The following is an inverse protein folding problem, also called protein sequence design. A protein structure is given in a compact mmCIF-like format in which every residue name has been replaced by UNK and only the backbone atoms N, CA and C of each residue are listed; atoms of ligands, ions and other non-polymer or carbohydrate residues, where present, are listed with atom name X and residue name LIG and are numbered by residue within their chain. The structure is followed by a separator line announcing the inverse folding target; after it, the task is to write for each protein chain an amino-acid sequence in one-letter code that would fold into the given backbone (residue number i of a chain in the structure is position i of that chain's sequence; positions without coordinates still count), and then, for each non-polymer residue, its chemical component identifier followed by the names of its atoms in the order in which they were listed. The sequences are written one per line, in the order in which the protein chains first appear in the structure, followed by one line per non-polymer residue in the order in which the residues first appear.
data_IF_460291127653
#
_entry.id   IF_460291127653
#
_cell.length_a   1.000
_cell.length_b   1.000
_cell.length_c   1.000
_cell.angle_alpha   90.00
_cell.angle_beta   90.00
_cell.angle_gamma   90.00
#
_symmetry.space_group_name_H-M   'P 1'
#
loop_
_entity.id
_entity.type
_entity.pdbx_description
1 polymer ?
#
# COMPACT_ATOMS: atom_id res chain seq x y z
N UNK A 1 -10.37 5.00 14.12
CA UNK A 1 -9.05 4.87 13.45
C UNK A 1 -9.30 2.99 13.08
N UNK A 2 -9.10 2.72 11.75
CA UNK A 2 -8.73 1.37 11.83
C UNK A 2 -6.94 0.93 11.67
N UNK A 3 -7.06 -0.40 12.14
CA UNK A 3 -5.41 -0.64 12.31
C UNK A 3 -5.48 -1.71 11.01
N UNK A 4 -4.32 -1.43 10.18
CA UNK A 4 -3.92 -2.59 9.16
C UNK A 4 -2.85 -3.47 10.28
N UNK A 5 -3.07 -4.56 10.28
CA UNK A 5 -1.63 -5.73 11.16
C UNK A 5 -0.72 -5.68 10.20
N UNK A 6 0.12 -5.60 10.61
CA UNK A 6 1.71 -5.81 10.43
C UNK A 6 1.51 -7.58 9.73
N UNK A 7 1.76 -8.07 8.24
CA UNK A 7 1.67 -9.35 7.89
C UNK A 7 3.15 -9.38 6.77
N UNK A 8 3.32 -10.39 6.35
CA UNK A 8 3.91 -11.08 5.15
C UNK A 8 2.83 -11.32 4.07
N UNK A 9 3.89 -11.03 2.54
CA UNK A 9 2.81 -11.87 1.60
C UNK A 9 3.70 -11.96 0.85
N UNK A 10 3.23 -12.89 -0.50
CA UNK A 10 3.89 -13.03 -1.66
C UNK A 10 3.43 -13.33 -2.53
N UNK A 11 3.87 -11.92 -3.43
CA UNK A 11 3.46 -12.02 -4.73
C UNK A 11 2.83 -13.40 -5.52
N UNK A 12 1.75 -13.00 -6.18
CA UNK A 12 1.24 -14.41 -6.67
C UNK A 12 0.94 -13.74 -8.12
N UNK A 13 0.71 -12.45 -8.21
CA UNK A 13 0.11 -12.02 -9.79
C UNK A 13 0.99 -11.59 -10.40
N UNK A 14 1.29 -11.36 -11.72
CA UNK A 14 1.70 -10.44 -12.82
C UNK A 14 1.65 -9.21 -13.14
N UNK A 15 2.32 -8.46 -13.37
CA UNK A 15 2.15 -7.30 -13.64
C UNK A 15 1.79 -6.11 -12.13
N UNK A 16 2.35 -6.99 -10.41
CA UNK A 16 1.91 -6.18 -10.10
C UNK A 16 2.73 -5.57 -9.22
N UNK A 17 2.50 -3.73 -8.59
CA UNK A 17 3.09 -3.16 -8.41
C UNK A 17 3.45 -3.07 -6.99
N UNK A 18 4.43 -2.27 -6.16
CA UNK A 18 4.35 -2.08 -4.93
C UNK A 18 3.18 -1.84 -4.47
N UNK A 19 2.96 -0.55 -5.13
CA UNK A 19 1.44 0.05 -4.41
C UNK A 19 0.30 -0.54 -4.28
N UNK A 20 -0.18 -1.64 -5.71
CA UNK A 20 -1.09 -2.12 -6.26
C UNK A 20 -1.41 -3.34 -4.83
N UNK A 21 0.37 -3.35 -4.76
CA UNK A 21 0.15 -4.88 -3.45
C UNK A 21 -0.44 -4.00 -2.31
N UNK A 22 0.17 -3.00 -2.22
CA UNK A 22 -0.41 -2.56 -0.83
C UNK A 22 -1.87 -2.31 -0.43
N UNK A 23 -2.02 -1.75 -1.71
CA UNK A 23 -3.72 -0.85 -2.25
C UNK A 23 -4.71 -2.07 -1.96
N UNK A 24 -4.40 -3.49 -2.48
CA UNK A 24 -4.98 -4.81 -2.62
C UNK A 24 -5.20 -5.34 -0.85
N UNK A 25 -3.80 -5.02 -0.43
CA UNK A 25 -4.15 -5.73 1.27
C UNK A 25 -4.86 -4.59 1.76
N UNK A 26 -4.68 -3.43 1.80
CA UNK A 26 -5.64 -2.09 2.54
C UNK A 26 -7.29 -2.76 2.26
N UNK A 27 -7.40 -2.92 0.93
CA UNK A 27 -8.68 -2.77 0.73
C UNK A 27 -9.66 -4.06 1.11
N UNK A 28 -8.86 -5.24 1.15
CA UNK A 28 -9.10 -6.61 1.57
C UNK A 28 -9.64 -6.62 3.18
N UNK A 29 -8.97 -5.73 3.86
CA UNK A 29 -9.37 -5.24 5.49
C UNK A 29 -10.25 -4.31 5.95
N UNK A 30 -9.99 -3.14 4.61
CA UNK A 30 -11.12 -2.09 5.57
C UNK A 30 -12.42 -2.57 4.12
N UNK A 31 -12.65 -2.93 3.49
CA UNK A 31 -13.50 -3.41 2.78
C UNK A 31 -14.31 -1.90 1.86
N UNK A 32 -13.16 -0.79 2.23
CA UNK A 32 -13.72 0.36 1.89
C UNK A 32 -12.66 0.86 0.87
N UNK A 33 -12.85 0.92 -0.65
CA UNK A 33 -11.51 0.97 -1.67
C UNK A 33 -11.92 2.95 -1.72
N UNK A 34 -12.20 3.81 -1.30
CA UNK A 34 -11.95 5.07 -1.27
C UNK A 34 -11.13 5.15 0.30
N UNK A 35 -11.47 4.68 1.31
CA UNK A 35 -10.40 4.50 2.34
C UNK A 35 -9.02 3.52 2.63
N UNK A 36 -9.04 2.66 1.49
CA UNK A 36 -7.89 2.09 1.04
C UNK A 36 -7.08 3.36 0.35
N UNK A 37 -7.47 3.58 -1.01
CA UNK A 37 -6.59 4.43 -2.01
C UNK A 37 -6.11 5.59 -1.25
N UNK A 38 -6.71 5.57 0.18
CA UNK A 38 -6.30 7.32 1.03
C UNK A 38 -5.31 7.29 2.07
N UNK A 39 -4.74 5.97 1.96
CA UNK A 39 -3.31 5.70 2.95
C UNK A 39 -2.05 6.44 2.35
N UNK A 40 -2.01 7.55 3.12
CA UNK A 40 -0.36 8.09 2.44
C UNK A 40 0.51 7.79 3.28
N UNK A 41 1.60 7.60 2.77
CA UNK A 41 2.59 6.81 3.32
C UNK A 41 3.13 5.63 3.77
N UNK A 42 1.61 4.50 3.51
CA UNK A 42 1.55 3.06 3.70
C UNK A 42 2.57 2.96 2.45
N UNK A 43 3.13 3.02 1.06
CA UNK A 43 4.14 2.26 0.34
C UNK A 43 5.31 2.70 0.72
N UNK A 44 5.76 4.06 1.31
CA UNK A 44 6.83 4.01 1.58
C UNK A 44 7.29 3.44 3.32
N UNK A 45 6.45 3.57 3.98
CA UNK A 45 6.65 2.62 4.86
C UNK A 45 6.48 1.19 5.12
N UNK A 46 6.11 0.77 3.95
CA UNK A 46 6.14 -0.74 3.78
C UNK A 46 7.99 -1.08 2.83
N UNK A 47 8.03 0.46 2.01
CA UNK A 47 9.78 0.43 1.38
C UNK A 47 10.76 0.40 2.70
N UNK A 48 10.38 0.96 3.59
CA UNK A 48 11.21 1.23 4.73
C UNK A 48 11.64 0.37 5.69
N UNK A 49 10.88 -0.75 5.50
CA UNK A 49 10.89 -2.20 6.34
C UNK A 49 11.45 -3.16 5.55
N UNK A 50 11.25 -2.82 4.33
CA UNK A 50 12.03 -4.03 3.04
C UNK A 50 13.30 -3.45 2.03
N UNK A 51 14.09 -2.98 2.56
CA UNK A 51 15.20 -2.59 2.16
C UNK A 51 15.49 -3.55 0.52
N UNK A 52 16.11 -2.63 -0.66
CA UNK A 52 16.23 -3.29 -1.62
C UNK A 52 15.25 -3.83 -2.38
N UNK A 53 13.67 -3.57 -2.07
CA UNK A 53 12.63 -4.14 -2.64
C UNK A 53 12.40 -3.01 -3.91
N UNK A 54 12.46 -1.39 -3.56
CA UNK A 54 12.55 -0.40 -5.25
C UNK A 54 13.87 -1.04 -6.46
N UNK A 55 14.41 -2.18 -5.71
CA UNK A 55 15.58 -2.20 -6.16
C UNK A 55 14.91 -3.26 -7.59
N UNK A 56 14.47 -4.11 -7.44
CA UNK A 56 13.33 -5.10 -8.00
C UNK A 56 12.42 -4.12 -9.02
N UNK A 57 12.38 -2.99 -9.52
CA UNK A 57 11.50 -2.35 -10.20
C UNK A 57 10.27 -1.92 -10.25
N UNK A 58 9.83 -1.46 -11.08
CA UNK A 58 8.12 -1.03 -10.80
C UNK A 58 7.01 -2.09 -10.69
N UNK A 59 7.70 -2.94 -11.15
CA UNK A 59 7.05 -4.70 -11.33
C UNK A 59 7.38 -5.60 -10.82
N UNK A 60 7.11 -6.14 -9.60
CA UNK A 60 7.91 -7.00 -8.87
C UNK A 60 7.59 -8.59 -9.19
N UNK A 61 8.62 -9.36 -9.49
CA UNK A 61 8.49 -10.59 -9.49
C UNK A 61 7.92 -11.45 -9.21
N UNK A 62 7.24 -12.65 -9.45
CA UNK A 62 6.38 -13.08 -8.82
C UNK A 62 7.28 -14.31 -7.68
N UNK A 63 6.80 -14.27 -6.48
CA UNK A 63 7.43 -14.87 -5.85
C UNK A 63 7.73 -13.84 -4.79
N UNK A 64 8.28 -12.23 -4.97
CA UNK A 64 8.96 -11.81 -4.11
C UNK A 64 7.75 -11.41 -2.96
N UNK A 65 8.84 -11.98 -2.09
CA UNK A 65 8.31 -11.17 -0.32
C UNK A 65 8.40 -10.72 0.21
N UNK A 66 6.67 -9.80 0.81
CA UNK A 66 6.96 -8.11 1.24
C UNK A 66 6.23 -8.56 2.01
N UNK A 67 7.37 -7.62 3.25
CA UNK A 67 6.64 -7.28 4.58
C UNK A 67 5.99 -6.32 4.46
N UNK A 68 4.84 -6.13 5.14
CA UNK A 68 3.37 -5.12 5.48
C UNK A 68 3.82 -4.67 6.81
N UNK A 69 3.49 -3.06 7.03
CA UNK A 69 3.84 -2.59 8.27
C UNK A 69 2.53 -2.54 8.89
N UNK A 70 2.77 -2.88 10.23
CA UNK A 70 1.19 -1.89 11.10
C UNK A 70 1.09 -0.82 10.62
N UNK A 71 -0.02 -0.35 10.09
CA UNK A 71 -0.49 0.90 9.77
C UNK A 71 -1.55 1.20 10.50
N UNK A 72 -1.71 2.72 10.92
CA UNK A 72 -2.97 3.32 11.58
C UNK A 72 -3.77 3.96 10.24
N UNK A 73 -4.71 2.96 10.12
CA UNK A 73 -5.28 4.42 9.14
C UNK A 73 -6.10 5.93 9.68
N UNK A 74 -5.23 6.89 9.66
CA UNK A 74 -5.56 8.42 9.47
C UNK A 74 -5.48 8.43 7.86
N UNK A 75 -7.12 9.10 7.85
CA UNK A 75 -7.34 9.61 6.51
C UNK A 75 -6.94 11.05 7.32
N UNK A 76 -5.90 11.43 6.49
CA UNK A 76 -5.48 13.10 6.25
C UNK A 76 -7.08 13.14 5.26
N UNK A 77 -7.75 13.99 6.41
CA UNK A 77 -8.47 15.25 5.22
C UNK A 77 -7.63 15.98 4.46
N UNK A 78 -7.81 15.61 3.20
CA UNK A 78 -7.41 16.57 1.72
C UNK A 78 -8.31 17.17 2.07
N UNK A 79 -7.73 18.69 1.86
CA UNK A 79 -8.50 19.60 1.09
C UNK A 79 -8.46 20.22 -0.15
N UNK A 80 -9.82 19.37 -0.62
CA UNK A 80 -10.34 19.36 -2.42
C UNK A 80 -10.10 20.72 -2.72
N UNK A 81 -9.30 21.47 -3.44
CA UNK A 81 -9.01 22.50 -4.20
C UNK A 81 -9.54 22.08 -5.56
N UNK A 82 -10.32 22.82 -6.12
CA UNK A 82 -11.18 23.15 -7.14
C UNK A 82 -9.84 24.07 -8.62
N UNK A 83 -8.90 23.30 -9.60
CA UNK A 83 -8.18 24.46 -10.12
C UNK A 83 -9.07 24.78 -11.18
N UNK A 84 -9.89 24.69 -11.64
CA UNK A 84 -10.95 25.67 -12.56
C UNK A 84 -12.24 25.44 -12.24
N UNK A 85 -12.82 26.72 -12.56
CA UNK A 85 -14.44 26.99 -12.61
C UNK A 85 -15.18 25.89 -13.51
#
# INVERSE_FOLDING_TARGET
MTKLPATTIKVNKEDASLDLVCFEFAYARLGDRKQAGLLYGYVEATLAINPGLAALGSVLPIGTVVHLPEFETAAKPAETVRLWD
#
